data_IF_251043340464
#
_entry.id   IF_251043340464
#
_cell.length_a   1.000
_cell.length_b   1.000
_cell.length_c   1.000
_cell.angle_alpha   90.00
_cell.angle_beta   90.00
_cell.angle_gamma   90.00
#
_symmetry.space_group_name_H-M   'P 1'
#
loop_
_entity.id
_entity.type
_entity.pdbx_description
1 polymer ?
#
# COMPACT_ATOMS: atom_id res chain seq x y z
N UNK A 1 -70.19 -11.29 -21.09
CA UNK A 1 -68.94 -12.02 -22.11
C UNK A 1 -67.82 -11.01 -22.05
N UNK A 2 -67.66 -10.60 -20.86
CA UNK A 2 -66.46 -9.71 -20.57
C UNK A 2 -65.04 -10.01 -21.49
N UNK A 3 -64.31 -9.51 -22.52
CA UNK A 3 -63.75 -9.80 -23.93
C UNK A 3 -62.46 -10.43 -23.37
N UNK A 4 -61.89 -11.66 -23.34
CA UNK A 4 -60.91 -12.31 -23.70
C UNK A 4 -59.36 -11.15 -23.88
N UNK A 5 -59.81 -10.49 -24.53
CA UNK A 5 -58.77 -9.84 -25.60
C UNK A 5 -58.29 -9.03 -24.12
N UNK A 6 -59.24 -8.23 -23.41
CA UNK A 6 -58.99 -7.52 -22.36
C UNK A 6 -57.88 -7.87 -21.06
N UNK A 7 -57.83 -9.29 -21.08
CA UNK A 7 -57.46 -9.84 -19.53
C UNK A 7 -55.87 -9.75 -20.51
N UNK A 8 -56.10 -9.97 -21.41
CA UNK A 8 -54.86 -10.13 -22.45
C UNK A 8 -53.98 -8.71 -22.24
N UNK A 9 -54.63 -8.16 -22.46
CA UNK A 9 -53.51 -6.50 -22.40
C UNK A 9 -53.26 -6.14 -20.98
N UNK A 10 -54.14 -6.26 -19.97
CA UNK A 10 -53.58 -6.04 -18.24
C UNK A 10 -52.84 -6.84 -18.00
N UNK A 11 -52.66 -7.79 -18.57
CA UNK A 11 -51.41 -9.04 -18.14
C UNK A 11 -49.97 -8.49 -18.55
N UNK A 12 -50.47 -8.01 -20.26
CA UNK A 12 -48.52 -7.35 -20.74
C UNK A 12 -48.67 -6.03 -20.01
N UNK A 13 -49.51 -5.23 -19.82
CA UNK A 13 -48.98 -4.28 -18.95
C UNK A 13 -48.68 -4.45 -18.01
N UNK A 14 -49.03 -5.23 -17.17
CA UNK A 14 -48.50 -5.68 -15.95
C UNK A 14 -46.76 -6.15 -15.50
N UNK A 15 -46.85 -7.17 -16.53
CA UNK A 15 -45.41 -7.94 -16.63
C UNK A 15 -44.37 -6.54 -17.11
N UNK A 16 -44.87 -5.44 -18.26
CA UNK A 16 -44.14 -4.61 -18.72
C UNK A 16 -43.48 -3.85 -17.57
N UNK A 17 -44.66 -3.47 -16.68
CA UNK A 17 -44.43 -2.78 -15.27
C UNK A 17 -43.15 -3.60 -14.23
N UNK A 18 -43.36 -4.67 -14.21
CA UNK A 18 -42.46 -5.35 -13.22
C UNK A 18 -41.11 -5.76 -13.98
N UNK A 19 -40.98 -5.01 -15.59
CA UNK A 19 -39.79 -5.63 -16.10
C UNK A 19 -38.86 -4.39 -16.06
N UNK A 20 -39.82 -3.06 -15.75
CA UNK A 20 -39.17 -1.45 -15.99
C UNK A 20 -38.24 -1.53 -14.32
N UNK A 21 -38.84 -2.03 -13.30
CA UNK A 21 -39.13 -1.32 -12.06
C UNK A 21 -37.85 -2.48 -11.41
N UNK A 22 -37.83 -3.66 -12.27
CA UNK A 22 -36.79 -4.53 -11.63
C UNK A 22 -35.01 -4.33 -11.78
N UNK A 23 -34.99 -3.13 -12.90
CA UNK A 23 -33.70 -2.60 -13.31
C UNK A 23 -33.50 -1.24 -12.82
N UNK A 24 -34.21 -0.37 -11.98
CA UNK A 24 -33.61 0.34 -11.06
C UNK A 24 -33.07 0.34 -9.44
N UNK A 25 -33.49 -1.17 -9.27
CA UNK A 25 -32.84 -1.27 -7.82
C UNK A 25 -31.41 -2.01 -8.17
N UNK A 26 -30.27 -1.60 -9.30
CA UNK A 26 -29.52 -2.52 -9.07
C UNK A 26 -28.28 -1.22 -9.51
N UNK A 27 -28.54 0.08 -8.89
CA UNK A 27 -27.29 1.28 -8.77
C UNK A 27 -27.02 1.01 -7.45
N UNK A 28 -25.63 0.56 -7.32
CA UNK A 28 -24.70 0.92 -6.80
C UNK A 28 -24.60 1.64 -5.65
N UNK A 29 -25.12 1.63 -4.24
CA UNK A 29 -24.72 3.34 -3.95
C UNK A 29 -23.63 4.17 -4.70
N UNK A 30 -23.94 5.58 -4.19
CA UNK A 30 -23.06 6.01 -4.57
C UNK A 30 -21.27 6.00 -3.91
N UNK A 31 -20.08 6.22 -4.70
CA UNK A 31 -18.83 6.17 -4.07
C UNK A 31 -18.60 7.56 -3.96
N UNK A 32 -17.95 7.79 -3.05
CA UNK A 32 -17.48 9.02 -2.86
C UNK A 32 -15.86 9.30 -2.03
N UNK A 33 -15.07 10.19 -2.23
CA UNK A 33 -14.08 10.02 -1.97
C UNK A 33 -13.89 10.87 -0.61
N UNK A 34 -13.34 10.26 0.64
CA UNK A 34 -13.35 11.23 1.80
C UNK A 34 -11.91 12.12 2.00
N UNK A 35 -12.69 13.45 2.32
CA UNK A 35 -11.83 14.74 2.65
C UNK A 35 -10.55 14.89 3.35
N UNK A 36 -9.79 15.01 2.44
CA UNK A 36 -8.43 15.08 3.52
C UNK A 36 -8.09 15.41 4.71
N UNK A 37 -9.32 15.81 5.32
CA UNK A 37 -9.62 16.84 6.64
C UNK A 37 -9.99 15.36 7.48
N UNK A 38 -10.72 14.37 7.15
CA UNK A 38 -11.05 13.45 7.67
C UNK A 38 -9.63 12.30 8.07
N UNK A 39 -8.30 12.81 7.33
CA UNK A 39 -7.53 11.61 7.74
C UNK A 39 -5.97 12.51 8.29
N UNK A 40 -4.91 11.73 8.67
CA UNK A 40 -4.11 12.31 9.68
C UNK A 40 -3.04 11.23 9.55
N UNK A 41 -2.04 11.51 9.00
CA UNK A 41 -0.39 10.76 8.76
C UNK A 41 0.62 11.27 9.83
N UNK A 42 0.86 10.59 11.08
CA UNK A 42 1.85 11.84 11.73
C UNK A 42 3.16 11.86 11.06
N UNK A 43 3.31 10.96 10.93
CA UNK A 43 4.48 10.78 10.09
C UNK A 43 5.22 11.20 8.65
N UNK A 44 4.28 11.16 7.64
CA UNK A 44 3.76 12.02 6.22
C UNK A 44 2.21 12.57 6.07
N UNK A 45 2.40 13.75 6.74
CA UNK A 45 0.85 14.32 6.79
C UNK A 45 0.55 14.49 4.91
N UNK A 46 1.82 14.85 4.05
CA UNK A 46 1.83 15.34 3.04
C UNK A 46 0.92 13.67 1.67
N UNK A 47 1.16 12.68 2.78
CA UNK A 47 0.47 11.76 1.79
C UNK A 47 -1.08 11.49 1.91
N UNK A 48 -1.27 12.60 2.54
CA UNK A 48 -2.90 12.79 2.81
C UNK A 48 -3.60 14.17 2.79
N UNK A 49 -2.85 15.42 1.97
CA UNK A 49 -2.86 16.45 2.42
C UNK A 49 -4.15 16.66 1.42
N UNK A 50 -4.21 15.83 0.09
CA UNK A 50 -5.37 15.69 -1.04
C UNK A 50 -4.67 16.97 -2.07
N UNK A 51 -3.11 17.08 -1.81
CA UNK A 51 -2.55 17.55 -2.88
C UNK A 51 -1.41 16.82 -3.21
N UNK A 52 -1.26 16.54 -5.19
CA UNK A 52 -0.83 15.56 -6.14
C UNK A 52 0.39 16.12 -6.07
N UNK A 53 0.42 17.34 -6.26
CA UNK A 53 1.99 17.82 -6.19
C UNK A 53 2.90 17.50 -4.86
N UNK A 54 2.22 17.36 -3.78
CA UNK A 54 3.39 17.05 -2.48
C UNK A 54 3.45 16.02 -2.90
N UNK A 55 4.61 15.14 -2.12
CA UNK A 55 5.16 13.90 -1.80
C UNK A 55 5.44 13.69 -0.23
N UNK A 56 5.12 12.95 0.05
CA UNK A 56 5.23 12.08 1.14
C UNK A 56 6.44 10.94 0.88
N UNK A 57 7.65 10.85 1.66
CA UNK A 57 8.84 9.41 1.36
C UNK A 57 8.54 8.46 2.81
N UNK A 58 8.72 7.48 2.73
CA UNK A 58 8.41 6.58 3.99
C UNK A 58 9.77 6.86 4.57
N UNK A 59 9.76 6.77 5.80
CA UNK A 59 10.69 6.71 6.46
C UNK A 59 11.77 5.35 6.82
N UNK A 60 13.14 5.27 6.19
CA UNK A 60 13.73 4.58 6.12
C UNK A 60 14.90 4.11 7.05
N UNK A 61 14.99 2.80 8.03
CA UNK A 61 16.03 3.04 8.96
C UNK A 61 16.97 1.61 8.59
N UNK A 62 18.14 1.98 8.06
CA UNK A 62 19.21 0.84 8.12
C UNK A 62 20.32 1.26 6.56
N UNK A 63 21.13 0.44 6.51
CA UNK A 63 21.87 -0.26 5.34
C UNK A 63 21.90 -1.56 4.68
N UNK A 64 22.60 -1.72 3.73
CA UNK A 64 22.85 -2.94 3.12
C UNK A 64 24.05 -2.89 3.17
N UNK A 65 25.19 -3.59 3.90
CA UNK A 65 26.75 -3.79 3.65
C UNK A 65 27.10 -5.00 2.98
N UNK A 66 27.76 -4.53 2.10
CA UNK A 66 28.15 -5.74 1.26
C UNK A 66 30.00 -5.44 1.93
N UNK A 67 30.60 -7.49 1.99
CA UNK A 67 31.83 -7.40 2.62
C UNK A 67 32.18 -8.03 1.67
N UNK A 68 33.39 -7.76 1.16
CA UNK A 68 34.05 -8.30 -0.31
C UNK A 68 35.22 -9.21 0.57
N UNK A 69 35.34 -10.44 -0.21
CA UNK A 69 36.31 -11.61 0.77
C UNK A 69 37.61 -10.69 0.17
N UNK A 70 38.66 -11.48 0.60
CA UNK A 70 40.28 -11.05 0.41
C UNK A 70 40.50 -12.25 -0.81
N UNK A 71 41.17 -11.80 -2.01
CA UNK A 71 42.09 -12.50 -2.54
C UNK A 71 42.67 -13.60 -1.92
N UNK A 72 42.78 -15.11 -2.64
CA UNK A 72 43.15 -16.26 -1.59
C UNK A 72 42.25 -17.18 -0.18
N UNK A 73 41.85 -16.22 -0.03
CA UNK A 73 40.81 -16.76 0.86
C UNK A 73 40.23 -18.22 0.16
N UNK A 74 39.69 -18.93 1.32
CA UNK A 74 38.60 -20.21 1.15
C UNK A 74 37.46 -19.95 0.66
N UNK A 75 36.85 -18.36 1.64
CA UNK A 75 35.56 -17.95 0.89
C UNK A 75 35.04 -17.56 -0.26
N UNK A 76 36.62 -16.74 -0.92
CA UNK A 76 36.72 -16.04 -1.64
C UNK A 76 36.49 -17.37 -3.30
N UNK A 77 37.20 -18.19 -3.10
CA UNK A 77 37.00 -19.26 -3.91
C UNK A 77 36.08 -20.44 -4.11
N UNK A 78 35.03 -20.21 -2.95
CA UNK A 78 34.24 -20.67 -2.49
C UNK A 78 32.77 -20.52 -3.32
N UNK A 79 32.75 -18.70 -3.01
CA UNK A 79 31.74 -18.15 -3.52
C UNK A 79 31.55 -17.11 -4.53
N UNK A 80 30.72 -17.39 -5.64
CA UNK A 80 30.72 -16.84 -6.66
C UNK A 80 30.03 -15.66 -6.82
N UNK A 81 30.04 -15.05 -5.78
CA UNK A 81 29.63 -12.95 -5.16
C UNK A 81 31.03 -12.60 -5.10
N UNK A 82 31.77 -13.34 -4.63
CA UNK A 82 32.96 -13.19 -4.04
C UNK A 82 32.46 -11.74 -2.75
N UNK A 83 31.38 -11.93 -2.12
CA UNK A 83 31.03 -11.12 -1.31
C UNK A 83 30.07 -11.86 -0.20
N UNK A 84 29.75 -11.43 0.93
CA UNK A 84 29.11 -11.28 1.82
C UNK A 84 27.79 -9.65 2.13
N UNK A 85 26.91 -10.29 1.84
CA UNK A 85 25.78 -9.67 2.38
C UNK A 85 25.27 -9.70 3.70
N UNK A 86 25.45 -8.20 4.66
CA UNK A 86 24.94 -7.68 5.86
C UNK A 86 23.88 -6.93 5.89
N UNK A 87 22.70 -6.95 6.56
CA UNK A 87 21.73 -6.01 6.99
C UNK A 87 21.77 -5.74 8.14
N UNK A 88 21.38 -4.03 7.91
CA UNK A 88 22.06 -3.44 9.37
C UNK A 88 20.58 -2.72 9.14
N UNK A 89 19.56 -2.80 10.78
CA UNK A 89 18.48 -1.94 10.41
C UNK A 89 16.97 -2.62 10.26
N UNK A 90 16.07 -1.82 9.78
CA UNK A 90 14.67 -2.70 8.92
C UNK A 90 14.63 -2.67 7.54
N UNK A 91 14.33 -3.55 6.57
CA UNK A 91 14.69 -3.63 5.66
C UNK A 91 13.10 -2.79 5.09
N UNK A 92 12.24 -2.90 6.04
CA UNK A 92 10.55 -2.38 5.91
C UNK A 92 10.76 -1.06 6.62
N UNK A 93 10.07 -0.71 5.49
CA UNK A 93 9.66 1.08 5.89
C UNK A 93 7.98 1.15 6.16
N UNK A 94 7.32 2.04 6.98
CA UNK A 94 5.98 1.85 7.33
C UNK A 94 5.78 3.36 7.44
N UNK A 95 4.02 3.51 7.11
CA UNK A 95 3.58 4.99 7.31
C UNK A 95 2.10 4.41 8.16
N UNK A 96 1.55 5.48 8.89
CA UNK A 96 0.49 4.63 9.41
C UNK A 96 -0.73 6.34 9.29
N UNK A 97 -1.97 6.25 8.91
CA UNK A 97 -2.77 6.45 8.58
C UNK A 97 -4.04 6.25 9.48
N UNK A 98 -4.21 7.51 10.16
CA UNK A 98 -5.63 7.20 10.89
C UNK A 98 -6.78 8.04 9.86
N UNK A 99 -8.21 7.35 10.11
CA UNK A 99 -8.97 8.11 9.97
C UNK A 99 -9.91 8.48 11.25
N UNK A 100 -10.65 9.92 11.23
CA UNK A 100 -11.41 10.92 11.91
C UNK A 100 -12.26 9.72 13.08
N UNK A 101 -12.83 8.65 11.73
CA UNK A 101 -13.72 7.58 12.96
C UNK A 101 -13.93 6.69 12.27
N UNK A 102 -13.99 5.02 12.34
CA UNK A 102 -14.60 4.06 12.03
C UNK A 102 -14.91 4.27 10.66
N UNK A 103 -15.15 3.90 9.64
CA UNK A 103 -15.17 4.39 8.22
C UNK A 103 -15.77 3.26 7.53
N UNK A 104 -16.82 3.05 6.80
CA UNK A 104 -16.61 1.71 5.15
C UNK A 104 -15.79 1.78 4.35
N UNK A 105 -14.84 1.53 3.88
CA UNK A 105 -13.92 1.69 3.03
C UNK A 105 -13.80 0.95 2.15
N UNK A 106 -14.65 1.66 0.60
CA UNK A 106 -14.84 0.78 -0.79
C UNK A 106 -13.39 0.12 -1.27
N UNK A 107 -12.33 0.96 -1.59
CA UNK A 107 -11.42 0.95 -1.73
C UNK A 107 -10.34 2.18 -1.79
N UNK A 108 -9.30 2.09 -1.75
CA UNK A 108 -7.91 3.05 -1.54
C UNK A 108 -7.09 3.35 -2.83
N UNK A 109 -6.91 4.35 -2.83
CA UNK A 109 -6.10 4.68 -4.25
C UNK A 109 -4.77 5.45 -3.98
N UNK A 110 -3.79 4.62 -4.41
CA UNK A 110 -2.46 5.11 -4.11
C UNK A 110 -1.22 5.42 -5.14
N UNK A 111 -1.10 7.17 -4.99
CA UNK A 111 -0.83 7.88 -6.24
C UNK A 111 1.14 7.53 -6.12
N UNK A 112 1.99 7.11 -6.74
CA UNK A 112 3.32 6.94 -6.14
C UNK A 112 3.81 8.52 -6.84
N UNK A 113 4.51 8.89 -5.59
CA UNK A 113 6.14 9.36 -6.52
C UNK A 113 7.16 8.90 -7.08
N UNK A 114 7.26 7.39 -6.69
CA UNK A 114 8.74 6.95 -6.90
C UNK A 114 8.48 5.33 -7.15
N UNK A 115 8.85 4.32 -7.81
CA UNK A 115 8.90 2.91 -7.39
C UNK A 115 8.55 2.70 -6.04
N UNK A 116 7.87 1.80 -6.05
CA UNK A 116 7.02 1.63 -4.43
C UNK A 116 7.71 -0.20 -4.59
N UNK A 117 8.56 -0.69 -3.71
CA UNK A 117 8.96 -2.46 -3.82
C UNK A 117 8.16 -2.74 -2.67
N UNK A 118 7.50 -4.09 -3.12
CA UNK A 118 7.04 -4.91 -2.12
C UNK A 118 5.82 -4.77 -1.38
N UNK A 119 4.91 -3.33 -1.59
CA UNK A 119 3.87 -2.82 -0.80
C UNK A 119 3.05 -4.30 -0.13
N UNK A 120 2.39 -3.45 0.52
CA UNK A 120 1.68 -4.30 1.57
C UNK A 120 0.46 -3.08 2.35
N UNK A 121 -0.64 -3.67 2.55
CA UNK A 121 -1.72 -3.08 3.21
C UNK A 121 -2.35 -3.57 4.19
N UNK A 122 -2.53 -3.24 5.61
CA UNK A 122 -3.20 -3.86 6.42
C UNK A 122 -4.12 -2.72 6.82
N UNK A 123 -4.77 -3.25 7.80
CA UNK A 123 -6.20 -1.99 8.49
C UNK A 123 -6.75 -2.38 9.40
N UNK A 124 -7.59 -1.68 10.52
CA UNK A 124 -7.90 -2.09 11.45
C UNK A 124 -8.88 -0.85 11.67
N UNK A 125 -10.20 -1.56 12.70
CA UNK A 125 -10.75 -0.58 12.88
C UNK A 125 -10.96 -0.29 14.52
N UNK A 126 -10.12 -0.73 14.98
CA UNK A 126 -9.84 -0.60 16.31
C UNK A 126 -9.16 0.13 16.92
N UNK A 127 -9.76 1.07 17.64
CA UNK A 127 -8.40 2.03 18.28
C UNK A 127 -7.29 1.57 18.98
N UNK A 128 -6.62 2.46 19.18
CA UNK A 128 -4.62 1.84 19.54
C UNK A 128 -4.86 1.39 21.28
N UNK A 129 -4.60 0.41 21.31
CA UNK A 129 -4.01 -0.47 22.04
C UNK A 129 -3.13 -1.21 22.61
N UNK A 130 -2.40 -1.64 23.60
CA UNK A 130 -1.57 -2.45 23.71
C UNK A 130 -1.37 -3.71 22.76
N UNK A 131 -2.23 -4.17 22.40
CA UNK A 131 -2.31 -5.26 21.37
C UNK A 131 -2.42 -5.05 20.34
N UNK A 132 -2.69 -3.85 19.40
CA UNK A 132 -3.58 -3.53 18.22
C UNK A 132 -2.36 -3.79 17.45
N UNK A 133 -1.24 -4.19 17.27
CA UNK A 133 -0.55 -4.72 16.46
C UNK A 133 -0.97 -5.72 15.66
N UNK A 134 -1.63 -6.63 16.47
CA UNK A 134 -2.30 -7.95 16.18
C UNK A 134 -3.94 -7.61 15.37
N UNK A 135 -4.20 -6.19 15.47
CA UNK A 135 -5.93 -6.30 15.08
C UNK A 135 -5.74 -5.63 13.30
N UNK A 136 -4.93 -5.68 13.17
CA UNK A 136 -4.49 -5.61 11.66
C UNK A 136 -4.65 -6.42 10.31
N UNK A 137 -5.57 -6.32 9.90
CA UNK A 137 -6.34 -7.14 8.79
C UNK A 137 -5.58 -7.02 7.55
N UNK A 138 -5.00 -7.95 7.02
CA UNK A 138 -4.09 -7.98 5.47
C UNK A 138 -4.81 -7.38 4.50
N UNK A 139 -4.98 -6.84 3.68
CA UNK A 139 -5.17 -6.49 2.26
C UNK A 139 -4.20 -7.33 1.02
N UNK A 140 -5.03 -8.63 0.98
CA UNK A 140 -4.27 -9.44 -0.08
C UNK A 140 -4.43 -8.86 -1.12
N UNK A 141 -4.88 -7.88 -1.73
CA UNK A 141 -4.97 -7.49 -3.00
C UNK A 141 -3.71 -6.66 -3.56
N UNK A 142 -2.54 -7.12 -4.29
CA UNK A 142 -1.49 -6.73 -4.90
C UNK A 142 -0.59 -6.74 -3.61
N UNK A 143 -0.97 -7.87 -2.59
CA UNK A 143 0.52 -7.71 -1.66
C UNK A 143 1.69 -8.10 -2.10
N UNK A 144 2.90 -7.27 -1.18
CA UNK A 144 4.41 -7.81 -1.63
C UNK A 144 4.16 -7.57 -3.70
N UNK A 145 3.90 -6.68 -3.90
CA UNK A 145 4.00 -6.57 -5.52
C UNK A 145 4.34 -4.87 -5.44
N UNK A 146 5.40 -5.05 -6.55
CA UNK A 146 6.11 -3.63 -7.03
C UNK A 146 5.23 -2.75 -7.76
N UNK A 147 5.27 -1.22 -7.74
CA UNK A 147 3.96 -0.34 -7.91
C UNK A 147 5.17 0.40 -8.63
N UNK A 148 5.24 0.69 -9.93
CA UNK A 148 5.59 2.16 -10.66
C UNK A 148 5.39 3.02 -10.50
N UNK A 149 6.41 3.68 -10.56
CA UNK A 149 6.05 5.22 -10.45
C UNK A 149 5.13 5.99 -11.62
N UNK A 150 3.88 7.04 -10.97
CA UNK A 150 2.94 7.45 -12.05
C UNK A 150 1.87 6.35 -12.35
N UNK A 151 2.25 5.62 -11.85
CA UNK A 151 0.93 4.46 -12.07
C UNK A 151 -0.17 4.63 -10.67
N UNK A 152 -0.80 4.80 -10.73
CA UNK A 152 -2.31 4.68 -9.72
C UNK A 152 -2.21 3.60 -9.55
N UNK A 153 -2.46 3.10 -8.32
CA UNK A 153 -3.10 1.65 -8.04
C UNK A 153 -4.19 1.52 -6.98
N UNK A 154 -5.54 0.94 -7.66
CA UNK A 154 -6.49 1.00 -6.64
C UNK A 154 -6.54 -0.79 -5.86
N UNK A 155 -7.07 -0.07 -4.22
CA UNK A 155 -7.28 -1.94 -3.49
C UNK A 155 -8.43 -1.42 -3.12
N UNK A 156 -9.24 -2.99 -3.06
CA UNK A 156 -10.35 -3.03 -2.71
C UNK A 156 -10.36 -3.64 -1.73
N UNK A 157 -11.19 -2.80 -0.22
CA UNK A 157 -11.25 -3.10 0.77
C UNK A 157 -12.56 -3.75 1.47
N UNK A 158 -13.52 -2.82 1.40
CA UNK A 158 -14.86 -2.88 1.20
C UNK A 158 -15.06 -3.68 2.96
N UNK A 159 -14.34 -2.91 3.86
CA UNK A 159 -14.37 -3.21 5.13
C UNK A 159 -14.39 -1.70 5.74
N UNK A 160 -14.57 -2.00 7.24
CA UNK A 160 -14.76 -0.78 7.99
C UNK A 160 -13.17 -0.70 8.47
N UNK A 161 -12.93 0.76 8.32
CA UNK A 161 -11.38 1.21 8.53
C UNK A 161 -11.23 2.07 9.29
N UNK A 162 -10.20 2.21 10.88
CA UNK A 162 -9.88 3.64 11.03
C UNK A 162 -8.26 3.60 11.29
N UNK A 163 -7.36 2.63 10.93
CA UNK A 163 -6.02 3.00 10.42
C UNK A 163 -6.28 1.68 9.33
N UNK A 164 -5.02 2.63 8.45
CA UNK A 164 -4.65 2.17 7.54
C UNK A 164 -2.83 1.66 7.75
N UNK A 165 -2.29 0.86 7.76
CA UNK A 165 -0.99 0.67 7.74
C UNK A 165 -0.43 0.39 5.97
N UNK A 166 0.38 0.98 5.69
CA UNK A 166 1.37 0.84 4.19
C UNK A 166 2.54 0.38 4.98
N UNK A 167 3.31 -0.75 3.84
CA UNK A 167 4.53 -1.22 4.17
C UNK A 167 5.15 -1.15 3.25
N UNK A 168 6.34 -0.86 2.98
CA UNK A 168 7.08 -1.12 1.30
C UNK A 168 8.86 -1.48 1.77
N UNK A 169 9.20 -2.27 1.14
CA UNK A 169 11.01 -2.17 1.33
C UNK A 169 11.52 -1.23 1.42
N UNK A 170 12.54 -0.63 2.12
CA UNK A 170 13.71 -0.12 1.82
C UNK A 170 14.47 0.27 0.21
N UNK A 171 14.48 1.20 -0.30
CA UNK A 171 15.23 1.11 -1.39
C UNK A 171 17.08 1.91 -1.44
N UNK A 172 17.88 0.94 -2.04
CA UNK A 172 19.19 1.11 -1.65
C UNK A 172 19.32 2.43 -2.32
N UNK A 173 20.11 3.45 -1.35
CA UNK A 173 20.60 4.83 -1.73
C UNK A 173 22.07 4.92 -2.36
N UNK A 174 22.09 4.72 -3.40
CA UNK A 174 23.28 4.00 -4.05
C UNK A 174 23.97 5.10 -3.99
N UNK A 175 23.46 6.64 -4.40
CA UNK A 175 24.65 7.56 -4.60
C UNK A 175 24.78 8.11 -3.14
N UNK A 176 24.75 7.73 -2.00
CA UNK A 176 25.07 7.58 -0.58
C UNK A 176 26.08 6.36 -0.07
N UNK A 177 26.33 5.96 -0.86
CA UNK A 177 27.15 4.72 -0.76
C UNK A 177 28.45 4.94 -0.27
N UNK A 178 28.91 4.24 0.86
CA UNK A 178 30.12 4.15 1.50
C UNK A 178 31.26 3.35 1.43
N UNK A 179 32.37 3.39 0.84
CA UNK A 179 33.55 2.29 1.45
C UNK A 179 34.20 2.75 2.76
N UNK A 180 34.23 0.96 3.68
CA UNK A 180 34.52 1.31 4.56
C UNK A 180 36.20 -0.01 4.71
N UNK A 181 37.03 -0.02 5.24
CA UNK A 181 37.79 -0.52 5.44
C UNK A 181 37.40 -2.14 6.62
N UNK A 182 38.28 -3.44 6.45
CA UNK A 182 37.37 -4.40 6.82
C UNK A 182 38.44 -4.63 8.19
N UNK A 183 38.39 -4.67 9.10
CA UNK A 183 39.44 -5.26 10.55
C UNK A 183 39.36 -6.64 10.33
N UNK A 184 38.62 -7.01 9.75
CA UNK A 184 38.54 -9.04 9.93
C UNK A 184 39.21 -9.11 7.94
N UNK A 185 40.03 -10.44 8.67
CA UNK A 185 41.50 -10.17 7.73
C UNK A 185 40.89 -11.38 6.34
N UNK A 186 39.69 -11.71 6.56
CA UNK A 186 38.75 -12.64 5.74
C UNK A 186 38.32 -11.69 4.65
N UNK A 187 38.06 -10.07 4.70
CA UNK A 187 37.75 -9.30 3.96
C UNK A 187 38.21 -8.42 3.80
N UNK A 188 38.58 -7.83 2.39
CA UNK A 188 39.55 -6.79 1.70
C UNK A 188 38.81 -5.30 2.26
N UNK A 189 37.29 -5.03 1.76
CA UNK A 189 36.88 -4.30 2.24
C UNK A 189 35.46 -4.27 2.09
N UNK A 190 34.40 -3.34 2.90
CA UNK A 190 33.02 -2.96 2.75
C UNK A 190 32.63 -1.77 1.81
N UNK A 191 31.19 -2.26 1.08
CA UNK A 191 30.27 -1.03 0.95
C UNK A 191 29.36 -1.07 1.84
N UNK A 192 29.19 -0.18 2.14
CA UNK A 192 27.76 0.33 3.20
C UNK A 192 26.39 1.03 2.42
N UNK A 193 25.67 1.03 2.23
CA UNK A 193 24.63 1.36 0.90
C UNK A 193 23.57 1.59 2.13
N UNK A 194 23.64 3.10 2.48
CA UNK A 194 22.32 3.69 3.17
C UNK A 194 20.49 3.01 2.76
N UNK A 195 19.51 2.87 3.25
CA UNK A 195 18.51 2.70 2.64
C UNK A 195 17.53 4.12 2.72
N UNK A 196 17.09 4.26 1.56
CA UNK A 196 15.73 5.37 1.43
C UNK A 196 14.69 5.02 1.15
N UNK A 197 13.57 5.64 1.58
CA UNK A 197 12.05 5.12 1.31
C UNK A 197 11.84 5.23 0.36
N UNK A 198 10.30 4.98 0.23
CA UNK A 198 9.61 5.00 -1.60
C UNK A 198 8.84 6.39 -0.95
N UNK A 199 8.42 7.07 -2.21
CA UNK A 199 7.88 8.38 -2.08
C UNK A 199 6.36 8.00 -2.93
N UNK A 200 5.24 9.08 -1.95
CA UNK A 200 3.96 9.01 -2.52
C UNK A 200 3.46 10.19 -2.33
N UNK A 201 2.51 10.18 -3.40
CA UNK A 201 2.26 11.84 -3.56
C UNK A 201 0.64 11.76 -2.93
N UNK A 202 0.31 10.78 -3.28
CA UNK A 202 -1.37 10.75 -1.83
C UNK A 202 -1.85 9.92 -2.01
N UNK A 203 -2.86 9.23 -0.95
CA UNK A 203 -3.06 8.22 -0.17
C UNK A 203 -5.10 8.84 -0.13
N UNK A 204 -5.46 8.05 -1.30
CA UNK A 204 -7.40 8.31 -1.01
C UNK A 204 -8.07 7.29 -0.81
N UNK A 205 -8.89 7.79 -0.18
CA UNK A 205 -10.18 6.67 0.44
C UNK A 205 -11.78 7.21 0.24
N UNK A 206 -11.79 5.84 -0.28
CA UNK A 206 -13.91 6.38 -0.95
C UNK A 206 -13.88 5.05 -0.40
N UNK A 207 -15.33 6.11 0.51
CA UNK A 207 -16.46 5.43 1.51
C UNK A 207 -17.61 5.28 0.30
N UNK A 208 -18.83 4.32 0.85
CA UNK A 208 -20.29 4.08 0.42
C UNK A 208 -21.14 5.38 0.95
N UNK A 209 -21.95 5.94 0.09
CA UNK A 209 -22.64 6.69 0.57
C UNK A 209 -23.88 6.15 1.17
#
# INVERSE_FOLDING_TARGET
MLDRKWKRSILSLLLLVFGISGCALLQNPPVAELPPSRLMCETNPKMVDGNLDTVGTFQAYGSIRKMFFEEGTVEFASNPKSYQVNHDGTLKTETLIKLDKPTYVVYIEIYPGSDIPKIALDFTAEEKSPKWRNSFVAVMDKRHTDIKNKQMVRFPIRQEVLYLRITADGIEDRKNQTRVDSEDHRFSFGIVTPLKGAQIQEVKFYEQM
#
